data_IF_836406806886
#
_entry.id   IF_836406806886
#
_cell.length_a   1.000
_cell.length_b   1.000
_cell.length_c   1.000
_cell.angle_alpha   90.00
_cell.angle_beta   90.00
_cell.angle_gamma   90.00
#
_symmetry.space_group_name_H-M   'P 1'
#
loop_
_entity.id
_entity.type
_entity.pdbx_description
1 polymer ?
#
# COMPACT_ATOMS: atom_id res chain seq x y z
N UNK A 1 6.24 41.27 -25.77
CA UNK A 1 6.69 42.58 -25.31
C UNK A 1 5.92 43.12 -24.42
N UNK A 2 6.20 43.21 -22.97
CA UNK A 2 4.98 43.31 -22.12
C UNK A 2 5.39 45.21 -21.75
N UNK A 3 4.61 45.99 -21.38
CA UNK A 3 4.64 47.84 -21.95
C UNK A 3 4.84 47.87 -20.08
N UNK A 4 5.99 47.73 -19.53
CA UNK A 4 6.68 48.18 -18.01
C UNK A 4 6.09 49.41 -17.60
N UNK A 5 5.17 49.37 -16.07
CA UNK A 5 5.07 51.35 -16.07
C UNK A 5 6.39 52.05 -15.68
N UNK A 6 6.40 53.45 -15.68
CA UNK A 6 7.40 54.34 -15.63
C UNK A 6 8.02 53.95 -14.34
N UNK A 7 7.48 53.24 -13.11
CA UNK A 7 8.20 52.71 -12.11
C UNK A 7 8.52 51.62 -11.99
N UNK A 8 8.18 50.77 -12.61
CA UNK A 8 8.73 49.29 -13.13
C UNK A 8 10.27 49.73 -14.00
N UNK A 9 10.45 50.11 -14.71
CA UNK A 9 11.38 50.53 -15.73
C UNK A 9 12.17 51.09 -14.69
N UNK A 10 12.16 52.35 -13.35
CA UNK A 10 13.06 52.55 -12.74
C UNK A 10 13.76 51.58 -11.93
N UNK A 11 12.95 50.43 -11.49
CA UNK A 11 13.56 49.62 -10.53
C UNK A 11 14.19 48.90 -11.22
N UNK A 12 14.14 48.14 -12.29
CA UNK A 12 15.02 47.91 -13.69
C UNK A 12 16.09 47.89 -13.43
N UNK A 13 16.20 49.43 -14.18
CA UNK A 13 17.44 50.28 -14.10
C UNK A 13 18.44 50.22 -12.52
N UNK A 14 17.72 50.42 -11.69
CA UNK A 14 18.33 50.43 -10.24
C UNK A 14 18.61 49.01 -9.83
N UNK A 15 18.19 47.95 -10.24
CA UNK A 15 18.60 46.32 -10.51
C UNK A 15 19.46 46.59 -10.92
N UNK A 16 19.91 46.42 -12.26
CA UNK A 16 20.78 46.64 -13.46
C UNK A 16 22.07 47.01 -12.73
N UNK A 17 21.64 48.24 -12.18
CA UNK A 17 23.08 48.90 -11.60
C UNK A 17 23.38 48.47 -10.49
N UNK A 18 22.55 47.69 -9.63
CA UNK A 18 23.38 47.05 -8.60
C UNK A 18 23.92 45.93 -9.05
N UNK A 19 23.36 45.05 -9.68
CA UNK A 19 24.12 43.76 -10.39
C UNK A 19 25.14 44.18 -10.75
N UNK A 20 25.32 45.03 -11.56
CA UNK A 20 26.57 45.70 -12.53
C UNK A 20 27.57 45.97 -11.08
N UNK A 21 27.51 46.26 -10.24
CA UNK A 21 28.28 46.69 -9.16
C UNK A 21 29.11 45.53 -8.75
N UNK A 22 27.67 44.20 -8.34
CA UNK A 22 28.31 43.42 -7.26
C UNK A 22 29.15 42.51 -8.39
N UNK A 23 29.12 42.47 -9.44
CA UNK A 23 29.89 42.15 -10.91
C UNK A 23 30.79 42.59 -10.81
N UNK A 24 31.14 43.45 -10.88
CA UNK A 24 32.52 44.37 -11.12
C UNK A 24 33.59 44.49 -10.07
N UNK A 25 32.78 44.16 -8.73
CA UNK A 25 33.59 44.12 -7.75
C UNK A 25 34.01 43.10 -7.27
N UNK A 26 33.12 41.68 -7.24
CA UNK A 26 33.29 40.40 -6.83
C UNK A 26 33.02 39.90 -7.71
N UNK A 27 32.38 39.55 -8.42
CA UNK A 27 33.00 38.30 -9.21
C UNK A 27 34.28 38.67 -10.94
N UNK A 28 34.20 39.93 -10.77
CA UNK A 28 35.63 39.94 -11.58
C UNK A 28 36.80 40.38 -10.93
N UNK A 29 36.19 41.03 -9.37
CA UNK A 29 37.49 41.04 -8.87
C UNK A 29 38.13 39.75 -8.09
N UNK A 30 37.52 38.70 -8.15
CA UNK A 30 38.26 37.87 -7.76
C UNK A 30 38.24 37.57 -6.11
N UNK A 31 36.94 37.39 -5.55
CA UNK A 31 36.56 36.88 -4.25
C UNK A 31 37.34 35.85 -3.73
N UNK A 32 37.91 35.88 -2.74
CA UNK A 32 38.46 34.38 -1.89
C UNK A 32 36.83 33.44 -1.40
N UNK A 33 37.24 32.01 -1.95
CA UNK A 33 35.98 31.14 -1.25
C UNK A 33 34.96 31.26 0.08
N UNK A 34 36.29 32.15 1.04
CA UNK A 34 35.26 32.10 2.33
C UNK A 34 34.68 33.59 2.11
N UNK A 35 34.92 34.24 1.36
CA UNK A 35 34.19 35.90 1.31
C UNK A 35 32.90 35.14 0.59
N UNK A 36 32.73 34.10 -0.56
CA UNK A 36 32.03 33.81 -1.23
C UNK A 36 30.95 33.24 -0.39
N UNK A 37 31.32 32.40 0.71
CA UNK A 37 30.53 31.64 0.98
C UNK A 37 29.69 32.68 2.43
N UNK A 38 30.29 33.27 2.50
CA UNK A 38 29.93 34.58 3.32
C UNK A 38 28.88 35.27 2.73
N UNK A 39 28.76 35.58 1.56
CA UNK A 39 28.03 36.21 0.85
C UNK A 39 26.63 35.48 0.77
N UNK A 40 26.74 34.13 0.05
CA UNK A 40 25.69 33.63 -0.04
C UNK A 40 24.87 33.06 1.33
N UNK A 41 25.76 32.67 2.63
CA UNK A 41 24.80 33.14 3.76
C UNK A 41 24.12 34.02 3.95
N UNK A 42 24.97 35.26 4.43
CA UNK A 42 24.10 36.58 3.89
C UNK A 42 22.55 36.58 3.30
N UNK A 43 22.92 36.19 2.12
CA UNK A 43 21.64 36.31 1.05
C UNK A 43 20.80 34.91 1.43
N UNK A 44 21.19 34.00 1.75
CA UNK A 44 20.03 32.72 1.41
C UNK A 44 18.61 32.94 1.70
N UNK A 45 18.64 33.29 2.99
CA UNK A 45 17.13 33.84 2.71
C UNK A 45 16.47 35.18 2.90
N UNK A 46 17.14 35.56 1.73
CA UNK A 46 16.90 37.17 1.26
C UNK A 46 15.92 36.78 -0.38
N UNK A 47 15.04 37.96 -0.67
CA UNK A 47 14.72 38.24 -2.12
C UNK A 47 15.67 38.99 -2.68
N UNK A 48 16.47 37.71 -2.96
CA UNK A 48 17.64 39.29 -3.82
C UNK A 48 17.98 38.47 -5.42
N UNK A 49 16.91 37.71 -6.07
CA UNK A 49 17.49 37.48 -7.28
C UNK A 49 16.28 38.33 -7.82
N UNK A 50 16.43 39.10 -8.75
CA UNK A 50 15.30 39.58 -9.99
C UNK A 50 15.01 38.33 -11.05
N UNK A 51 13.75 38.06 -11.45
CA UNK A 51 13.33 37.23 -12.44
C UNK A 51 12.56 38.27 -13.80
N UNK A 52 12.89 39.19 -14.12
CA UNK A 52 12.44 39.83 -15.18
C UNK A 52 11.12 39.11 -15.99
N UNK A 53 10.88 37.88 -16.17
CA UNK A 53 9.83 37.29 -16.73
C UNK A 53 8.52 37.43 -15.54
N UNK A 54 8.86 37.05 -14.73
CA UNK A 54 7.85 37.32 -13.79
C UNK A 54 8.02 38.39 -12.58
N UNK A 55 9.18 39.64 -13.18
CA UNK A 55 8.80 40.76 -12.69
C UNK A 55 9.12 40.65 -10.79
N UNK A 56 9.50 39.71 -10.36
CA UNK A 56 9.67 39.28 -8.68
C UNK A 56 11.02 38.87 -8.67
N UNK A 57 11.37 39.56 -7.00
CA UNK A 57 12.53 38.61 -6.58
C UNK A 57 12.19 37.64 -5.60
N UNK A 58 13.26 36.44 -6.49
CA UNK A 58 13.35 35.15 -5.85
C UNK A 58 14.51 34.95 -4.52
N UNK A 59 13.84 33.96 -3.44
CA UNK A 59 15.02 33.61 -2.56
C UNK A 59 16.25 32.66 -3.35
N UNK A 60 17.52 32.89 -2.93
CA UNK A 60 18.10 31.90 -3.79
C UNK A 60 18.11 30.33 -3.71
N UNK A 61 17.40 29.84 -2.42
CA UNK A 61 16.66 28.24 -2.59
C UNK A 61 15.85 28.28 -3.56
N UNK A 62 15.43 29.20 -4.07
CA UNK A 62 14.07 29.10 -4.75
C UNK A 62 13.96 29.29 -6.35
N UNK A 63 15.67 29.83 -6.76
CA UNK A 63 15.67 29.74 -8.14
C UNK A 63 16.87 28.55 -8.69
N UNK A 64 16.74 28.28 -9.46
CA UNK A 64 17.45 27.27 -10.65
C UNK A 64 17.85 27.28 -11.95
N UNK A 65 19.11 26.95 -12.01
CA UNK A 65 19.49 27.27 -13.51
C UNK A 65 19.17 26.48 -14.54
N UNK A 66 18.95 24.83 -14.25
CA UNK A 66 17.95 24.07 -14.54
C UNK A 66 16.84 24.35 -14.59
N UNK A 67 15.95 23.82 -15.65
CA UNK A 67 14.46 23.99 -16.02
C UNK A 67 13.51 23.29 -14.66
N UNK A 68 12.98 24.24 -14.05
CA UNK A 68 11.74 23.45 -12.61
C UNK A 68 10.44 23.67 -13.15
N UNK A 69 9.99 23.44 -14.11
CA UNK A 69 8.52 23.67 -14.44
C UNK A 69 7.06 22.94 -13.67
N UNK A 70 7.34 21.78 -12.76
CA UNK A 70 6.87 21.05 -12.30
C UNK A 70 6.54 21.93 -10.87
N UNK A 71 7.40 23.12 -10.17
CA UNK A 71 7.67 23.90 -9.39
C UNK A 71 6.36 24.77 -9.58
N UNK A 72 5.39 25.05 -10.30
CA UNK A 72 4.49 25.98 -10.59
C UNK A 72 5.23 27.32 -10.67
N UNK A 73 4.29 28.64 -9.70
CA UNK A 73 4.61 29.46 -9.22
C UNK A 73 5.63 29.96 -7.97
N UNK A 74 6.10 28.63 -7.27
CA UNK A 74 6.55 28.49 -5.70
C UNK A 74 7.66 28.93 -5.84
N UNK A 75 8.77 28.27 -6.93
CA UNK A 75 9.89 28.32 -7.60
C UNK A 75 10.16 28.80 -9.37
N UNK A 76 12.27 28.77 -9.37
CA UNK A 76 11.69 29.60 -10.86
C UNK A 76 12.81 28.98 -11.13
N UNK A 77 12.95 29.07 -12.68
CA UNK A 77 14.03 28.73 -13.82
C UNK A 77 14.99 30.41 -14.13
N UNK A 78 16.11 30.77 -13.68
CA UNK A 78 17.03 31.44 -14.61
C UNK A 78 17.82 31.14 -15.29
N UNK A 79 17.92 30.95 -16.41
CA UNK A 79 18.64 30.32 -17.35
C UNK A 79 19.85 31.36 -17.45
N UNK A 80 20.44 30.42 -17.43
CA UNK A 80 22.60 31.23 -17.78
C UNK A 80 22.73 31.66 -19.11
N UNK A 81 21.72 31.97 -20.00
CA UNK A 81 21.66 32.63 -20.93
C UNK A 81 21.33 34.74 -20.48
N UNK A 82 20.66 34.44 -18.81
CA UNK A 82 20.89 36.13 -18.26
C UNK A 82 21.93 36.71 -17.80
N UNK A 83 21.54 37.72 -18.30
CA UNK A 83 22.56 39.04 -18.22
C UNK A 83 23.79 39.13 -16.94
N UNK A 84 22.84 38.50 -15.86
CA UNK A 84 23.27 38.35 -14.69
C UNK A 84 23.56 37.26 -14.03
N UNK A 85 23.50 36.41 -14.73
CA UNK A 85 23.83 34.76 -14.42
C UNK A 85 25.11 34.94 -12.92
N UNK A 86 26.30 34.95 -13.51
CA UNK A 86 27.58 35.13 -12.57
C UNK A 86 27.14 35.82 -11.20
N UNK A 87 26.68 37.04 -11.16
CA UNK A 87 26.04 37.51 -10.32
C UNK A 87 25.11 36.94 -9.17
N UNK A 88 24.07 36.30 -10.12
CA UNK A 88 22.92 35.34 -9.30
C UNK A 88 23.79 34.26 -8.72
N UNK A 89 24.32 33.26 -9.21
CA UNK A 89 25.49 31.96 -8.83
C UNK A 89 26.19 32.68 -7.71
N UNK A 90 26.98 33.69 -7.23
CA UNK A 90 27.96 34.74 -6.54
C UNK A 90 26.41 34.58 -5.07
N UNK A 91 25.12 34.92 -5.23
CA UNK A 91 23.89 35.33 -4.38
C UNK A 91 23.62 34.02 -3.84
N UNK A 92 23.88 32.99 -4.71
CA UNK A 92 23.33 31.10 -4.24
C UNK A 92 22.70 30.82 -4.91
N UNK A 93 22.38 31.30 -6.43
CA UNK A 93 21.28 30.58 -6.95
C UNK A 93 21.98 29.10 -7.31
N UNK A 94 20.80 27.92 -7.09
CA UNK A 94 21.21 27.08 -7.41
C UNK A 94 21.34 26.34 -9.07
N UNK A 95 21.86 25.17 -9.19
CA UNK A 95 22.13 24.66 -10.54
C UNK A 95 21.03 23.86 -10.76
N UNK A 96 20.38 23.01 -10.25
CA UNK A 96 19.37 21.51 -9.65
C UNK A 96 19.02 21.84 -8.44
N UNK A 97 17.06 21.48 -8.32
CA UNK A 97 16.84 21.05 -7.53
C UNK A 97 17.36 19.52 -7.20
N UNK A 98 17.67 19.49 -5.64
CA UNK A 98 17.75 18.61 -4.52
C UNK A 98 16.28 17.48 -4.28
N UNK A 99 16.79 16.30 -3.45
CA UNK A 99 15.60 15.95 -2.80
C UNK A 99 14.64 16.96 -1.58
N UNK A 100 15.46 17.30 -1.32
CA UNK A 100 14.95 18.28 -0.23
C UNK A 100 13.77 19.22 -0.49
N UNK A 101 14.74 19.67 -1.69
CA UNK A 101 13.67 20.86 -2.63
C UNK A 101 12.00 20.11 -3.20
N UNK A 102 12.12 19.63 -3.52
CA UNK A 102 11.30 18.35 -3.44
C UNK A 102 9.87 18.23 -2.25
N UNK A 103 10.45 17.68 -1.26
CA UNK A 103 9.94 17.33 0.09
C UNK A 103 9.24 19.22 0.78
N UNK A 104 10.43 20.26 0.23
CA UNK A 104 9.73 21.27 0.98
C UNK A 104 8.70 22.03 -0.22
N UNK A 105 8.95 21.51 -1.02
CA UNK A 105 7.65 22.19 -2.30
C UNK A 105 6.37 21.16 -1.48
N UNK A 106 6.43 19.85 -1.62
CA UNK A 106 5.44 19.33 -1.39
C UNK A 106 4.24 19.83 0.46
N UNK A 107 5.53 20.11 0.93
CA UNK A 107 5.11 20.52 2.48
C UNK A 107 4.37 21.72 2.45
N UNK A 108 5.26 22.33 1.87
CA UNK A 108 4.98 23.93 1.72
C UNK A 108 3.25 23.66 0.89
N UNK A 109 3.22 23.07 -0.24
CA UNK A 109 1.80 23.00 -0.79
C UNK A 109 0.36 22.62 0.26
N UNK A 110 0.96 21.74 0.84
CA UNK A 110 0.16 21.34 2.00
C UNK A 110 0.10 22.39 3.05
N UNK A 111 0.77 22.68 3.31
CA UNK A 111 0.50 23.92 4.43
C UNK A 111 -0.17 24.80 4.10
N UNK A 112 -0.42 25.49 2.56
CA UNK A 112 -0.86 26.49 2.38
C UNK A 112 -2.52 26.61 2.28
N UNK A 113 -3.04 24.83 1.72
CA UNK A 113 -3.67 24.66 1.33
C UNK A 113 -4.48 23.69 2.84
N UNK A 114 -3.92 23.79 4.28
CA UNK A 114 -4.61 23.36 5.44
C UNK A 114 -4.82 24.93 6.13
N UNK A 115 -3.67 25.82 6.09
CA UNK A 115 -3.78 27.14 6.52
C UNK A 115 -5.20 27.85 6.10
N UNK A 116 -5.16 27.45 4.39
CA UNK A 116 -6.41 28.46 4.28
C UNK A 116 -8.14 28.07 4.70
N UNK A 117 -7.82 26.61 5.52
CA UNK A 117 -9.22 26.51 6.23
C UNK A 117 -9.26 27.48 7.62
N UNK A 118 -9.70 28.38 7.35
CA UNK A 118 -10.80 28.79 8.99
C UNK A 118 -11.02 28.38 9.52
N UNK A 119 -11.59 28.25 10.65
CA UNK A 119 -11.82 27.39 12.19
C UNK A 119 -13.79 27.32 11.79
N UNK A 120 -13.52 26.01 11.09
CA UNK A 120 -15.24 25.93 11.43
C UNK A 120 -15.50 24.53 12.44
N UNK A 121 -15.60 25.26 13.42
CA UNK A 121 -16.04 24.21 14.91
C UNK A 121 -17.54 23.53 14.70
N UNK A 122 -17.36 22.07 14.09
CA UNK A 122 -18.50 21.28 14.15
C UNK A 122 -18.06 20.06 15.49
N UNK A 123 -18.27 20.64 16.34
CA UNK A 123 -18.16 19.71 17.60
C UNK A 123 -18.84 18.64 17.55
N UNK A 124 -18.56 17.86 16.75
CA UNK A 124 -19.51 16.55 16.60
C UNK A 124 -18.61 15.60 15.30
N UNK A 125 -17.97 14.31 15.90
CA UNK A 125 -17.09 13.26 14.82
C UNK A 125 -15.88 13.67 14.70
N UNK A 126 -14.91 12.47 14.56
CA UNK A 126 -13.36 12.38 14.81
C UNK A 126 -12.98 13.39 13.41
N UNK A 127 -11.98 14.63 14.03
CA UNK A 127 -10.68 15.12 13.40
C UNK A 127 -11.18 14.73 12.24
N UNK A 128 -11.72 15.20 11.45
CA UNK A 128 -11.73 15.48 9.52
C UNK A 128 -11.01 17.06 9.47
N UNK A 129 -9.79 16.95 9.20
CA UNK A 129 -8.98 17.20 8.69
C UNK A 129 -9.44 18.06 7.27
N UNK A 130 -10.07 19.46 7.29
CA UNK A 130 -11.33 19.34 5.75
C UNK A 130 -9.54 20.79 5.09
N UNK A 131 -8.89 19.49 4.46
CA UNK A 131 -8.22 20.14 3.26
C UNK A 131 -8.60 20.38 2.13
N UNK A 132 -8.47 22.09 1.63
CA UNK A 132 -9.01 22.21 0.68
C UNK A 132 -8.17 21.32 -0.30
N UNK A 133 -9.08 21.16 -1.61
CA UNK A 133 -8.50 20.61 -2.91
C UNK A 133 -7.79 21.34 -4.11
N UNK A 134 -6.79 20.89 -4.07
CA UNK A 134 -5.52 20.95 -4.77
C UNK A 134 -6.63 21.59 -6.27
N UNK A 135 -6.03 23.13 -6.65
CA UNK A 135 -6.41 23.97 -7.86
C UNK A 135 -5.75 22.75 -9.25
N UNK A 136 -6.25 22.52 -10.22
CA UNK A 136 -5.45 21.75 -11.49
C UNK A 136 -4.08 22.07 -11.27
N UNK A 137 -3.34 23.45 -11.52
CA UNK A 137 -2.07 24.08 -11.82
C UNK A 137 -1.24 23.09 -10.69
N UNK A 138 -1.48 23.51 -9.02
CA UNK A 138 -0.93 22.54 -8.01
C UNK A 138 -1.35 21.35 -8.22
N UNK A 139 -2.25 20.78 -8.36
CA UNK A 139 -2.83 19.35 -8.70
C UNK A 139 -1.84 18.77 -9.36
N UNK A 140 -0.73 19.38 -10.96
CA UNK A 140 -0.51 18.85 -11.71
C UNK A 140 0.88 18.70 -11.37
N UNK A 141 1.08 20.15 -10.71
CA UNK A 141 2.72 20.06 -9.76
C UNK A 141 2.91 19.05 -8.87
N UNK A 142 1.65 18.52 -7.78
CA UNK A 142 2.00 17.84 -6.75
C UNK A 142 2.62 16.77 -7.77
N UNK A 143 1.78 16.43 -8.59
CA UNK A 143 1.77 14.53 -9.07
C UNK A 143 3.21 14.55 -9.91
N UNK A 144 3.60 15.59 -10.47
CA UNK A 144 5.29 15.90 -11.38
C UNK A 144 6.13 15.84 -10.20
N UNK A 145 6.08 16.58 -8.95
CA UNK A 145 7.24 16.28 -8.07
C UNK A 145 7.18 15.04 -7.06
N UNK A 146 5.90 14.13 -7.16
CA UNK A 146 5.38 12.75 -6.25
C UNK A 146 6.50 12.28 -7.56
N UNK A 147 6.30 12.37 -8.34
CA UNK A 147 6.91 11.00 -9.06
C UNK A 147 8.21 11.49 -9.84
N UNK A 148 9.05 12.37 -9.48
CA UNK A 148 10.36 12.83 -9.73
C UNK A 148 11.15 11.93 -8.40
N UNK A 149 10.01 12.46 -7.11
CA UNK A 149 10.56 11.98 -5.76
C UNK A 149 10.83 10.01 -5.85
N UNK A 150 9.56 9.38 -6.44
CA UNK A 150 9.93 8.24 -6.60
C UNK A 150 10.73 7.84 -7.49
N UNK A 151 11.26 8.45 -8.79
CA UNK A 151 12.40 8.20 -9.56
C UNK A 151 13.88 8.02 -8.90
N UNK A 152 13.75 9.99 -8.13
CA UNK A 152 14.93 10.00 -7.12
C UNK A 152 15.18 8.39 -6.50
N UNK A 153 14.30 8.30 -5.48
CA UNK A 153 14.24 6.90 -4.07
C UNK A 153 14.63 5.87 -5.20
N UNK A 154 14.35 5.82 -6.76
CA UNK A 154 14.52 4.07 -7.11
C UNK A 154 15.99 4.88 -7.67
N UNK A 155 16.17 5.32 -8.43
CA UNK A 155 17.47 5.34 -8.96
C UNK A 155 18.99 5.82 -7.91
N UNK A 156 18.50 6.81 -6.88
CA UNK A 156 20.14 6.99 -6.01
C UNK A 156 19.43 6.57 -4.45
N UNK A 157 18.78 5.54 -4.06
CA UNK A 157 18.39 4.74 -3.30
C UNK A 157 18.29 5.93 -1.71
N UNK A 158 18.00 7.12 -1.87
CA UNK A 158 17.42 7.96 -1.22
C UNK A 158 16.24 7.40 -0.57
N UNK A 159 15.59 7.12 0.63
CA UNK A 159 14.70 7.15 1.63
C UNK A 159 13.97 8.32 1.84
N UNK A 160 12.44 8.41 1.30
CA UNK A 160 11.57 9.42 1.25
C UNK A 160 10.71 8.68 2.36
N UNK A 161 10.08 9.45 3.50
CA UNK A 161 9.24 9.39 4.47
C UNK A 161 8.50 10.15 4.87
N UNK A 162 6.95 9.54 5.18
CA UNK A 162 6.35 10.79 6.21
C UNK A 162 5.86 12.10 4.99
N UNK A 163 5.74 12.09 3.71
CA UNK A 163 5.94 13.55 2.95
C UNK A 163 3.96 13.57 3.11
N UNK A 164 3.19 14.07 2.63
CA UNK A 164 2.41 14.74 2.06
C UNK A 164 2.30 14.17 1.15
N UNK A 165 1.20 12.87 0.87
CA UNK A 165 0.57 12.51 -0.02
C UNK A 165 -1.05 13.26 -0.75
N UNK A 166 -0.94 13.05 -2.25
CA UNK A 166 -1.86 13.46 -3.08
C UNK A 166 -2.99 12.57 -2.71
N UNK A 167 -4.70 12.41 -2.63
CA UNK A 167 -5.54 12.04 -2.18
C UNK A 167 -6.47 11.89 -3.88
N UNK A 168 -7.52 10.96 -3.59
CA UNK A 168 -8.08 11.11 -5.21
C UNK A 168 -9.24 12.06 -4.83
N UNK A 169 -9.56 12.92 -3.64
CA UNK A 169 -10.01 14.52 -3.37
C UNK A 169 -9.13 15.60 -4.05
N UNK A 170 -7.68 15.06 -4.74
CA UNK A 170 -6.79 15.96 -5.05
C UNK A 170 -6.19 16.33 -3.59
N UNK A 171 -6.65 16.47 -2.72
CA UNK A 171 -6.15 16.47 -1.47
C UNK A 171 -4.57 16.46 -0.77
N UNK A 172 -3.75 17.12 0.05
CA UNK A 172 -2.49 16.65 0.88
C UNK A 172 -2.79 16.38 1.84
N UNK A 173 -2.47 14.83 2.01
CA UNK A 173 -3.04 14.67 3.70
C UNK A 173 -1.58 13.50 4.09
N UNK A 174 -0.96 13.72 5.42
CA UNK A 174 0.09 12.64 6.06
C UNK A 174 -0.28 11.69 4.97
N UNK A 175 1.16 10.23 4.81
CA UNK A 175 0.89 9.19 4.60
C UNK A 175 0.36 8.37 5.20
N UNK A 176 0.51 8.41 6.46
CA UNK A 176 -0.22 7.59 7.00
C UNK A 176 -2.09 7.34 7.64
N UNK A 177 -2.50 8.52 6.53
CA UNK A 177 -3.97 8.55 7.15
C UNK A 177 -4.56 8.40 5.32
N UNK A 178 -4.04 7.92 4.62
CA UNK A 178 -3.94 7.78 3.38
C UNK A 178 -3.98 6.19 2.89
N UNK A 179 -5.05 5.69 2.36
CA UNK A 179 -5.06 4.04 2.01
C UNK A 179 -4.82 3.55 0.76
N UNK A 180 -4.10 3.09 0.22
CA UNK A 180 -3.64 2.30 -1.26
C UNK A 180 -5.03 1.14 -1.24
N UNK A 181 -5.90 1.62 -2.49
CA UNK A 181 -7.23 1.18 -3.05
C UNK A 181 -7.06 -0.12 -3.80
N UNK A 182 -6.07 -1.24 -2.81
CA UNK A 182 -5.72 -2.56 -3.12
C UNK A 182 -6.60 -3.63 -2.78
N UNK A 183 -7.86 -2.87 -2.34
CA UNK A 183 -9.47 -3.99 -2.55
C UNK A 183 -10.19 -3.07 -3.24
N UNK A 184 -10.63 -3.13 -4.10
CA UNK A 184 -11.32 -2.02 -5.56
C UNK A 184 -13.12 -2.46 -4.68
N UNK A 185 -13.38 -3.47 -3.60
CA UNK A 185 -14.81 -3.76 -3.36
C UNK A 185 -14.81 -2.77 -2.38
N UNK A 186 -13.48 -2.19 -1.55
CA UNK A 186 -13.98 -1.65 -0.60
C UNK A 186 -13.81 -0.09 -0.73
N UNK A 187 -12.86 0.58 -1.97
CA UNK A 187 -12.84 1.57 -2.45
C UNK A 187 -13.89 2.65 -1.69
N UNK A 188 -15.30 2.55 -2.77
CA UNK A 188 -16.49 3.39 -2.79
C UNK A 188 -16.99 3.49 -1.91
N UNK A 189 -16.60 2.97 -0.33
CA UNK A 189 -17.02 3.35 0.96
C UNK A 189 -16.21 4.11 1.92
N UNK A 190 -15.22 4.25 1.49
CA UNK A 190 -13.91 5.01 2.08
C UNK A 190 -14.52 6.69 1.28
N UNK A 191 -14.07 7.62 2.46
CA UNK A 191 -14.21 8.98 2.25
C UNK A 191 -12.89 9.44 1.13
N UNK A 192 -12.91 9.89 -0.34
CA UNK A 192 -11.86 10.19 -1.17
C UNK A 192 -10.94 10.78 -0.67
N UNK A 193 -10.76 11.49 0.38
CA UNK A 193 -9.77 12.63 1.54
C UNK A 193 -8.65 11.13 1.83
N UNK A 194 -9.06 9.93 1.73
CA UNK A 194 -8.66 8.94 2.35
C UNK A 194 -8.24 8.16 1.64
N UNK A 195 -8.64 7.94 0.14
CA UNK A 195 -8.27 7.19 -1.18
C UNK A 195 -7.04 7.76 -1.51
N UNK A 196 -5.69 7.21 -2.19
CA UNK A 196 -4.37 7.78 -2.92
C UNK A 196 -4.84 7.95 -4.12
N UNK A 197 -4.90 9.21 -4.56
CA UNK A 197 -4.58 9.24 -5.77
C UNK A 197 -4.18 8.22 -6.85
N UNK A 198 -4.81 8.43 -8.44
CA UNK A 198 -4.57 7.14 -9.14
C UNK A 198 -3.02 7.25 -9.87
N UNK A 199 -3.08 8.58 -10.07
CA UNK A 199 -1.33 9.15 -10.52
C UNK A 199 -0.22 8.94 -9.87
N UNK A 200 -0.53 8.31 -8.58
CA UNK A 200 0.23 8.39 -7.17
C UNK A 200 0.82 6.57 -7.24
N UNK A 201 1.81 5.98 -7.89
CA UNK A 201 2.35 4.53 -7.73
C UNK A 201 2.14 4.11 -6.33
N UNK A 202 1.04 2.94 -6.11
CA UNK A 202 0.83 2.36 -5.25
C UNK A 202 2.27 2.10 -3.92
N UNK A 203 3.84 1.52 -5.22
CA UNK A 203 4.75 1.17 -4.59
C UNK A 203 5.31 2.23 -3.92
N UNK A 204 5.41 3.35 -4.34
CA UNK A 204 5.91 4.52 -3.80
C UNK A 204 5.20 5.11 -2.90
N UNK A 205 3.69 5.28 -2.39
CA UNK A 205 2.85 5.19 -1.59
C UNK A 205 3.15 4.42 -0.31
N UNK A 206 3.39 3.14 -0.35
CA UNK A 206 3.72 2.11 0.66
C UNK A 206 5.12 2.41 1.49
N UNK A 207 6.02 3.10 0.54
CA UNK A 207 7.41 3.23 0.83
C UNK A 207 7.41 4.38 1.97
N UNK A 208 6.41 5.11 1.64
CA UNK A 208 6.47 6.92 2.08
C UNK A 208 5.91 6.69 3.33
N UNK A 209 4.95 5.91 3.79
CA UNK A 209 4.10 5.38 4.54
C UNK A 209 2.98 5.29 4.78
N UNK A 210 2.13 4.96 3.77
CA UNK A 210 0.57 4.90 3.12
C UNK A 210 0.17 3.48 3.74
N UNK A 211 -1.21 3.13 4.06
CA UNK A 211 -1.70 1.84 4.33
C UNK A 211 -2.44 1.21 3.09
N UNK A 212 -2.34 -0.21 3.58
CA UNK A 212 -2.84 -1.20 2.48
C UNK A 212 -4.35 -0.93 2.79
N UNK A 213 -5.18 -0.71 2.01
CA UNK A 213 -7.27 -1.17 2.22
C UNK A 213 -7.04 -2.45 2.04
N UNK A 214 -6.61 -3.28 1.92
CA UNK A 214 -6.58 -4.90 1.93
C UNK A 214 -6.17 -5.23 3.21
N UNK A 215 -4.92 -4.95 3.60
CA UNK A 215 -4.08 -5.29 4.81
C UNK A 215 -4.79 -4.97 5.76
N UNK A 216 -4.43 -3.33 5.71
CA UNK A 216 -4.43 -2.87 7.01
C UNK A 216 -6.09 -2.68 8.00
N UNK A 217 -6.77 -2.40 7.22
CA UNK A 217 -8.07 -2.53 7.51
C UNK A 217 -8.72 -3.54 8.41
N UNK A 218 -9.24 -3.56 9.02
CA UNK A 218 -9.96 -4.27 10.14
C UNK A 218 -11.43 -4.29 10.13
N UNK A 219 -12.25 -5.67 9.75
CA UNK A 219 -13.14 -5.48 9.68
C UNK A 219 -13.79 -6.06 11.14
N UNK A 220 -14.89 -5.28 11.65
CA UNK A 220 -16.14 -5.52 13.00
C UNK A 220 -17.08 -5.20 12.20
N UNK A 221 -17.83 -6.77 12.91
CA UNK A 221 -19.55 -6.94 12.22
C UNK A 221 -20.39 -5.61 13.23
N UNK A 222 -21.44 -4.99 12.76
CA UNK A 222 -22.59 -4.43 13.14
C UNK A 222 -24.30 -5.02 12.88
N UNK A 223 -24.13 -5.48 11.95
CA UNK A 223 -25.46 -6.50 12.10
C UNK A 223 -25.33 -7.85 11.38
N UNK A 224 -25.82 -9.21 11.45
CA UNK A 224 -25.77 -9.92 10.90
C UNK A 224 -27.42 -10.54 10.68
N UNK A 225 -27.58 -10.71 9.80
CA UNK A 225 -28.85 -11.57 9.17
C UNK A 225 -29.04 -12.51 8.55
N UNK A 226 -29.68 -13.67 9.45
CA UNK A 226 -29.62 -15.03 8.88
C UNK A 226 -30.67 -14.81 7.59
N UNK A 227 -30.26 -16.12 6.35
CA UNK A 227 -30.36 -16.45 5.46
C UNK A 227 -31.59 -17.51 5.17
N UNK A 228 -32.52 -17.01 4.53
CA UNK A 228 -33.59 -18.02 4.40
C UNK A 228 -33.40 -19.03 3.43
N UNK A 229 -32.32 -18.65 2.04
CA UNK A 229 -32.07 -19.44 0.79
C UNK A 229 -31.37 -20.97 1.28
N UNK A 230 -32.59 -22.10 1.16
CA UNK A 230 -32.58 -23.09 1.11
C UNK A 230 -31.09 -23.75 0.63
N UNK A 231 -30.64 -23.72 -0.69
CA UNK A 231 -29.18 -23.98 -1.27
C UNK A 231 -28.35 -23.71 -0.20
N UNK A 232 -28.42 -22.33 0.09
CA UNK A 232 -27.06 -21.82 0.81
C UNK A 232 -27.52 -22.72 2.43
N UNK A 233 -28.12 -22.56 2.77
CA UNK A 233 -28.44 -23.03 4.31
C UNK A 233 -27.59 -24.77 4.13
N UNK A 234 -28.17 -25.41 2.97
CA UNK A 234 -27.84 -27.22 3.13
C UNK A 234 -26.21 -27.20 2.49
N UNK A 235 -25.50 -26.12 1.93
CA UNK A 235 -24.19 -26.23 1.65
C UNK A 235 -23.72 -25.49 2.99
N UNK A 236 -23.92 -24.39 3.60
CA UNK A 236 -23.37 -24.56 5.49
C UNK A 236 -23.75 -25.50 5.86
N UNK A 237 -24.56 -26.48 6.27
CA UNK A 237 -24.84 -27.81 7.17
C UNK A 237 -24.09 -28.65 6.24
N UNK A 238 -23.23 -29.30 5.09
CA UNK A 238 -22.35 -29.72 4.83
C UNK A 238 -21.18 -29.46 5.31
N UNK A 239 -20.90 -28.40 5.21
CA UNK A 239 -19.54 -27.83 5.57
C UNK A 239 -19.42 -27.89 6.76
N UNK A 240 -20.57 -27.56 7.57
CA UNK A 240 -20.37 -27.65 8.76
C UNK A 240 -20.18 -29.15 9.76
N UNK A 241 -20.64 -29.78 8.96
CA UNK A 241 -20.34 -31.88 8.95
C UNK A 241 -19.33 -31.97 8.78
N UNK A 242 -18.35 -31.51 7.88
CA UNK A 242 -17.29 -31.76 7.20
C UNK A 242 -16.57 -30.75 8.39
N UNK A 243 -16.28 -29.83 8.79
CA UNK A 243 -15.38 -29.24 9.69
C UNK A 243 -15.10 -29.70 11.05
N UNK A 244 -16.47 -30.20 11.43
CA UNK A 244 -17.12 -31.01 12.72
C UNK A 244 -16.03 -32.47 13.01
N UNK A 245 -15.42 -32.87 11.65
CA UNK A 245 -15.20 -34.51 11.79
C UNK A 245 -13.97 -34.32 12.21
N UNK A 246 -13.05 -35.51 12.58
CA UNK A 246 -11.90 -35.87 12.70
C UNK A 246 -10.88 -35.80 11.86
N UNK A 247 -11.17 -36.01 10.51
CA UNK A 247 -10.31 -36.13 9.21
C UNK A 247 -10.46 -34.56 9.00
N UNK A 248 -11.45 -33.90 9.41
CA UNK A 248 -11.06 -32.72 8.95
C UNK A 248 -10.17 -31.94 9.54
N UNK A 249 -9.95 -31.97 11.08
CA UNK A 249 -8.72 -32.28 11.84
C UNK A 249 -7.99 -32.34 11.65
N UNK A 250 -7.49 -34.05 10.90
CA UNK A 250 -6.79 -34.50 10.61
C UNK A 250 -5.58 -34.14 9.32
N UNK A 251 -6.31 -33.62 8.51
CA UNK A 251 -6.07 -33.43 7.45
C UNK A 251 -5.58 -31.62 7.26
N UNK A 252 -5.92 -30.32 8.35
CA UNK A 252 -5.81 -29.31 8.43
C UNK A 252 -4.37 -29.30 9.17
N UNK A 253 -4.22 -30.12 9.64
CA UNK A 253 -3.05 -30.27 10.20
C UNK A 253 -1.40 -30.72 9.74
N UNK A 254 -2.10 -31.99 8.83
CA UNK A 254 -1.56 -32.38 7.87
C UNK A 254 -0.99 -31.13 6.35
N UNK A 255 -2.17 -30.06 6.28
CA UNK A 255 -1.83 -29.11 5.66
C UNK A 255 -0.68 -28.04 5.77
N UNK A 256 -1.36 -27.81 7.15
CA UNK A 256 -0.30 -26.83 8.30
C UNK A 256 1.08 -27.37 7.97
N UNK A 257 1.76 -28.70 8.41
CA UNK A 257 2.51 -29.38 8.53
C UNK A 257 3.33 -29.21 7.06
N UNK A 258 2.69 -29.70 5.64
CA UNK A 258 3.21 -29.29 4.82
C UNK A 258 3.80 -27.99 4.13
N UNK A 259 3.04 -26.82 4.87
CA UNK A 259 3.36 -25.57 4.46
C UNK A 259 4.58 -24.93 5.41
N UNK A 260 5.04 -25.69 6.71
CA UNK A 260 5.63 -25.11 7.29
C UNK A 260 6.72 -26.32 7.93
N UNK A 261 6.73 -27.34 7.43
CA UNK A 261 7.59 -28.31 7.86
C UNK A 261 8.08 -28.07 9.23
N UNK A 262 6.91 -28.17 9.99
CA UNK A 262 6.92 -28.26 11.32
C UNK A 262 6.01 -29.18 12.19
N UNK A 263 5.32 -29.53 13.17
CA UNK A 263 4.47 -30.33 13.65
C UNK A 263 3.80 -29.20 14.12
N UNK A 264 2.17 -28.62 13.94
CA UNK A 264 1.75 -27.79 14.56
C UNK A 264 1.27 -27.86 16.06
N UNK A 265 1.55 -27.21 17.20
CA UNK A 265 0.92 -27.42 18.28
C UNK A 265 -0.33 -26.25 18.44
N UNK A 266 -1.36 -26.80 17.95
CA UNK A 266 -2.76 -26.05 17.70
C UNK A 266 -3.59 -26.51 18.02
N UNK A 267 -4.03 -26.20 19.13
CA UNK A 267 -5.68 -26.96 19.52
C UNK A 267 -6.63 -26.86 18.35
N UNK A 268 -7.14 -27.75 17.56
CA UNK A 268 -8.08 -27.72 16.77
C UNK A 268 -9.39 -28.22 17.21
N UNK A 269 -9.94 -28.25 18.41
CA UNK A 269 -10.64 -29.14 18.88
C UNK A 269 -12.02 -28.05 19.00
N UNK A 270 -11.88 -26.61 19.03
CA UNK A 270 -13.20 -25.91 18.91
C UNK A 270 -13.51 -26.03 17.73
N UNK A 271 -13.14 -26.56 16.19
CA UNK A 271 -13.62 -26.84 15.32
C UNK A 271 -14.68 -28.44 15.11
N UNK A 272 -14.81 -28.83 16.48
CA UNK A 272 -15.68 -29.55 16.58
C UNK A 272 -17.11 -29.05 16.64
N UNK A 273 -16.99 -27.89 17.75
CA UNK A 273 -18.51 -27.22 17.53
C UNK A 273 -18.61 -26.25 17.23
N UNK A 274 -17.81 -26.16 16.20
CA UNK A 274 -18.24 -24.79 14.91
C UNK A 274 -19.43 -24.80 14.29
N UNK A 275 -20.19 -23.64 14.05
CA UNK A 275 -21.42 -24.09 13.79
C UNK A 275 -21.21 -23.23 12.09
N UNK A 276 -22.24 -23.09 11.29
CA UNK A 276 -21.76 -22.97 10.20
C UNK A 276 -23.36 -22.11 9.93
N UNK A 277 -23.89 -20.59 9.63
CA UNK A 277 -25.07 -20.01 9.28
C UNK A 277 -24.34 -19.48 7.74
N UNK A 278 -25.78 -19.58 6.98
CA UNK A 278 -25.74 -18.46 5.83
C UNK A 278 -26.11 -17.28 6.29
N UNK A 279 -26.02 -16.10 6.17
CA UNK A 279 -26.17 -14.57 6.31
C UNK A 279 -27.01 -14.42 4.95
N UNK A 280 -28.21 -13.47 5.15
CA UNK A 280 -28.94 -12.68 3.71
C UNK A 280 -28.04 -10.78 3.87
N UNK A 281 -27.76 -10.96 4.67
CA UNK A 281 -26.94 -9.63 4.92
C UNK A 281 -25.85 -9.52 5.92
N UNK A 282 -24.51 -8.98 5.54
CA UNK A 282 -23.50 -9.11 6.83
C UNK A 282 -23.04 -7.38 7.09
N UNK A 283 -23.01 -6.95 7.75
CA UNK A 283 -22.54 -5.30 7.60
C UNK A 283 -21.29 -5.01 8.71
N UNK A 284 -20.89 -4.93 8.03
CA UNK A 284 -18.96 -4.06 8.93
C UNK A 284 -18.67 -3.19 8.85
N UNK A 285 -18.15 -2.19 10.16
CA UNK A 285 -17.42 -1.46 9.98
C UNK A 285 -15.85 -1.54 9.66
N UNK A 286 -15.44 -0.90 8.99
CA UNK A 286 -13.68 -0.64 8.95
C UNK A 286 -12.95 0.48 9.92
N UNK A 287 -11.71 -0.81 10.54
CA UNK A 287 -10.94 -0.02 11.45
C UNK A 287 -9.93 -0.05 11.11
N UNK A 288 -8.78 0.66 11.22
CA UNK A 288 -7.54 0.92 11.37
C UNK A 288 -6.45 0.04 12.70
N UNK A 289 -5.26 -0.22 12.37
CA UNK A 289 -4.94 -0.81 13.49
C UNK A 289 -4.78 -0.14 15.02
N UNK A 290 -4.91 1.17 15.08
CA UNK A 290 -4.73 2.25 15.95
C UNK A 290 -6.13 2.91 16.33
N UNK A 291 -7.68 1.59 15.96
CA UNK A 291 -8.76 1.99 16.22
C UNK A 291 -9.38 3.12 15.28
N UNK A 292 -8.65 3.72 14.74
CA UNK A 292 -9.44 4.53 13.98
C UNK A 292 -10.54 4.31 12.60
N UNK A 293 -11.80 5.06 12.81
CA UNK A 293 -12.38 4.15 12.41
C UNK A 293 -12.34 4.78 10.65
N UNK A 294 -13.09 4.02 9.70
CA UNK A 294 -12.60 4.60 8.17
C UNK A 294 -14.13 4.57 7.30
N UNK A 295 -15.00 3.44 7.49
CA UNK A 295 -16.05 3.32 7.10
C UNK A 295 -17.05 2.50 8.31
N UNK A 296 -18.08 3.32 8.20
CA UNK A 296 -19.81 1.90 8.87
C UNK A 296 -20.51 1.64 8.14
N UNK A 297 -21.04 0.90 8.66
CA UNK A 297 -22.31 -0.39 8.46
C UNK A 297 -22.00 -0.20 6.91
N UNK A 298 -21.00 -1.17 6.13
CA UNK A 298 -20.80 -1.58 4.69
C UNK A 298 -20.62 -2.77 5.10
N UNK A 299 -20.93 -3.38 3.62
CA UNK A 299 -21.70 -4.92 3.14
C UNK A 299 -20.10 -5.86 3.53
N UNK A 300 -20.50 -6.57 4.10
CA UNK A 300 -19.36 -8.08 5.13
C UNK A 300 -19.84 -9.22 4.19
N UNK A 301 -18.45 -9.76 3.90
CA UNK A 301 -18.94 -11.43 3.55
C UNK A 301 -18.59 -12.08 3.94
N UNK A 302 -17.90 -12.26 5.41
CA UNK A 302 -17.79 -13.47 6.48
C UNK A 302 -17.68 -12.37 7.52
N UNK A 303 -18.07 -13.62 8.91
CA UNK A 303 -17.87 -13.17 10.31
C UNK A 303 -17.63 -14.42 10.98
N UNK A 304 -16.73 -14.44 12.01
CA UNK A 304 -16.61 -15.40 12.69
C UNK A 304 -17.12 -14.69 14.22
N UNK A 305 -18.16 -15.24 14.70
CA UNK A 305 -18.61 -14.99 15.97
C UNK A 305 -18.16 -15.64 17.20
N UNK A 306 -17.16 -15.31 17.97
CA UNK A 306 -16.04 -15.95 18.69
C UNK A 306 -16.56 -16.55 20.28
N UNK A 307 -18.20 -15.76 20.65
CA UNK A 307 -18.66 -16.61 21.63
C UNK A 307 -19.33 -17.73 21.34
N UNK A 308 -20.19 -18.28 20.13
CA UNK A 308 -21.11 -19.46 19.77
C UNK A 308 -20.27 -19.75 19.24
N UNK A 309 -18.94 -19.46 18.42
CA UNK A 309 -18.36 -20.36 17.30
C UNK A 309 -18.83 -20.21 16.11
N UNK A 310 -19.76 -19.35 15.74
CA UNK A 310 -20.10 -19.31 14.68
C UNK A 310 -19.46 -18.58 13.82
N UNK A 311 -19.57 -19.44 12.09
CA UNK A 311 -19.27 -18.60 10.71
C UNK A 311 -20.70 -18.45 10.16
N UNK A 312 -20.62 -16.98 9.51
CA UNK A 312 -21.57 -16.71 9.17
C UNK A 312 -20.69 -16.02 8.00
N UNK A 313 -21.29 -16.50 6.75
CA UNK A 313 -21.26 -16.80 5.08
C UNK A 313 -21.90 -15.86 4.89
N UNK A 314 -22.02 -14.46 3.64
CA UNK A 314 -22.83 -14.21 3.14
C UNK A 314 -23.23 -15.12 1.95
N UNK A 315 -24.84 -15.36 1.99
CA UNK A 315 -24.88 -15.96 1.26
C UNK A 315 -25.20 -15.12 -0.33
N UNK A 316 -25.03 -16.59 -1.03
CA UNK A 316 -24.37 -16.60 -2.75
C UNK A 316 -25.24 -17.52 -3.91
N UNK A 317 -25.39 -17.26 -5.14
CA UNK A 317 -26.03 -18.15 -5.63
C UNK A 317 -24.55 -18.79 -6.53
N UNK A 318 -23.70 -18.91 -5.94
CA UNK A 318 -22.31 -19.34 -5.95
C UNK A 318 -21.77 -20.23 -4.81
N UNK A 319 -21.99 -21.90 -4.91
CA UNK A 319 -21.69 -22.63 -3.68
C UNK A 319 -19.65 -22.19 -3.61
N UNK A 320 -19.15 -22.25 -4.75
CA UNK A 320 -17.87 -21.67 -4.92
C UNK A 320 -17.39 -20.14 -4.46
N UNK A 321 -18.27 -19.33 -4.53
CA UNK A 321 -18.12 -18.01 -3.55
C UNK A 321 -18.06 -18.50 -2.56
N UNK A 322 -19.39 -18.88 -1.91
CA UNK A 322 -19.38 -18.86 -0.39
C UNK A 322 -18.47 -19.79 -0.01
N UNK A 323 -17.50 -20.97 -0.13
CA UNK A 323 -16.59 -21.60 -0.10
C UNK A 323 -15.45 -21.12 0.16
N UNK A 324 -14.80 -19.78 -0.77
CA UNK A 324 -13.89 -19.19 -0.85
C UNK A 324 -14.29 -18.78 0.43
N UNK A 325 -15.50 -17.95 0.90
CA UNK A 325 -15.68 -16.52 2.31
C UNK A 325 -15.43 -17.60 3.50
N UNK A 326 -15.95 -19.17 3.59
CA UNK A 326 -15.73 -19.84 4.49
C UNK A 326 -14.49 -20.45 4.67
N UNK A 327 -13.57 -20.75 3.83
CA UNK A 327 -11.97 -20.83 3.68
C UNK A 327 -11.38 -19.74 4.02
N UNK A 328 -11.65 -18.04 3.59
CA UNK A 328 -10.64 -17.69 3.94
C UNK A 328 -10.99 -17.54 5.34
N UNK A 329 -12.52 -17.40 5.91
CA UNK A 329 -12.91 -17.26 7.17
C UNK A 329 -11.91 -18.51 8.32
N UNK A 330 -12.23 -19.48 7.88
CA UNK A 330 -11.40 -20.82 8.69
C UNK A 330 -10.01 -20.39 9.10
N UNK A 331 -9.19 -20.07 7.56
CA UNK A 331 -7.54 -19.76 7.57
C UNK A 331 -7.47 -18.83 8.72
N UNK A 332 -8.13 -17.16 8.66
CA UNK A 332 -7.80 -16.43 9.84
C UNK A 332 -7.98 -16.39 10.41
N UNK A 333 -8.69 -18.29 11.08
CA UNK A 333 -8.72 -18.24 12.98
C UNK A 333 -7.24 -19.29 13.08
N UNK A 334 -6.94 -19.59 11.83
CA UNK A 334 -5.22 -20.26 12.45
C UNK A 334 -4.51 -19.41 13.11
N UNK A 335 -4.02 -18.17 12.91
CA UNK A 335 -3.49 -16.89 13.18
C UNK A 335 -2.13 -17.05 12.62
N UNK A 336 -1.90 -17.27 13.53
CA UNK A 336 0.44 -18.02 13.14
C UNK A 336 0.43 -19.18 11.97
N UNK A 337 -0.53 -20.41 12.28
CA UNK A 337 -0.64 -21.21 11.25
C UNK A 337 -1.77 -20.77 10.09
N UNK A 338 -2.07 -19.98 9.96
CA UNK A 338 -2.63 -19.92 8.50
C UNK A 338 -1.60 -20.28 6.88
N UNK A 339 -2.52 -20.98 6.75
CA UNK A 339 -1.94 -21.40 4.79
C UNK A 339 -1.72 -20.83 3.71
N UNK A 340 -0.38 -20.89 3.22
CA UNK A 340 -0.47 -19.56 2.20
C UNK A 340 -1.50 -20.10 1.27
N UNK A 341 -1.36 -21.15 0.92
CA UNK A 341 -2.31 -21.73 -0.25
C UNK A 341 -3.70 -22.16 0.09
N UNK A 342 -4.54 -21.75 -0.41
CA UNK A 342 -6.29 -21.41 0.14
C UNK A 342 -6.99 -22.68 -0.28
N UNK A 343 -6.13 -22.85 -1.78
CA UNK A 343 -6.75 -24.08 -2.55
C UNK A 343 -7.44 -25.40 -1.76
N UNK A 344 -6.06 -26.20 -1.38
CA UNK A 344 -6.00 -27.64 -0.68
C UNK A 344 -6.67 -27.07 0.56
N UNK A 345 -7.03 -25.95 1.10
CA UNK A 345 -7.59 -25.92 2.25
C UNK A 345 -9.75 -25.96 1.67
N UNK A 346 -9.69 -25.30 0.78
CA UNK A 346 -11.02 -25.13 0.37
C UNK A 346 -11.65 -26.31 0.00
N UNK A 347 -10.80 -27.49 -1.16
CA UNK A 347 -10.78 -28.40 -1.78
C UNK A 347 -10.87 -29.82 -0.46
N UNK A 348 -10.55 -29.09 1.02
CA UNK A 348 -10.68 -30.31 1.93
C UNK A 348 -12.09 -30.05 2.89
N UNK A 349 -12.54 -28.11 2.99
CA UNK A 349 -13.97 -28.03 3.48
C UNK A 349 -15.28 -28.80 2.87
N UNK A 350 -15.11 -28.80 1.17
CA UNK A 350 -15.77 -29.18 0.49
C UNK A 350 -16.06 -30.54 -0.05
N UNK A 351 -15.25 -31.63 0.70
CA UNK A 351 -15.05 -32.79 0.71
C UNK A 351 -15.51 -33.62 1.77
N UNK A 352 -16.33 -34.75 1.29
CA UNK A 352 -16.48 -35.90 2.20
C UNK A 352 -15.57 -36.35 3.27
N UNK A 353 -15.86 -36.14 4.46
CA UNK A 353 -14.82 -36.05 5.53
C UNK A 353 -14.38 -37.20 5.58
N UNK A 354 -14.65 -38.61 4.95
CA UNK A 354 -14.14 -39.89 4.65
C UNK A 354 -12.48 -39.58 3.03
N UNK A 355 -13.12 -38.67 2.75
CA UNK A 355 -12.49 -39.24 1.44
C UNK A 355 -11.19 -37.98 1.42
N UNK A 356 -11.10 -36.95 2.65
CA UNK A 356 -10.07 -35.88 2.75
C UNK A 356 -8.42 -36.32 2.24
N UNK A 357 -8.31 -37.58 3.24
CA UNK A 357 -6.88 -38.36 3.33
C UNK A 357 -6.47 -38.65 1.73
N UNK A 358 -7.33 -38.91 1.06
CA UNK A 358 -7.30 -39.61 -0.46
C UNK A 358 -6.84 -38.26 -1.00
N UNK A 359 -7.92 -37.03 -1.18
CA UNK A 359 -7.36 -36.02 -2.18
C UNK A 359 -6.38 -35.01 -1.28
N UNK A 360 -5.71 -35.63 -0.02
CA UNK A 360 -4.46 -34.49 0.38
C UNK A 360 -3.39 -35.66 -0.48
N UNK A 361 -3.47 -36.95 -0.52
CA UNK A 361 -2.62 -37.49 -1.26
C UNK A 361 -2.76 -37.47 -2.80
N UNK A 362 -3.46 -37.01 -3.43
CA UNK A 362 -3.50 -36.99 -5.22
C UNK A 362 -3.09 -35.02 -5.42
N UNK A 363 -3.37 -34.42 -4.06
CA UNK A 363 -2.97 -32.99 -4.04
C UNK A 363 -1.84 -32.91 -3.36
N UNK A 364 -0.99 -34.27 -3.29
CA UNK A 364 0.44 -34.56 -3.10
C UNK A 364 1.28 -33.45 -1.80
N UNK A 365 0.18 -33.29 -0.63
CA UNK A 365 0.73 -32.78 0.50
C UNK A 365 1.08 -33.41 1.22
N UNK A 366 2.42 -33.19 1.80
CA UNK A 366 3.25 -34.32 2.66
C UNK A 366 2.51 -34.96 4.12
N UNK A 367 2.50 -36.43 4.40
CA UNK A 367 1.78 -36.70 5.13
C UNK A 367 2.69 -36.50 6.58
N UNK A 368 2.01 -36.59 7.50
CA UNK A 368 2.45 -36.14 9.26
C UNK A 368 3.37 -37.55 8.94
N UNK A 369 4.49 -36.71 10.21
CA UNK A 369 5.72 -38.06 10.29
C UNK A 369 5.08 -39.41 11.36
N UNK A 370 4.13 -39.21 11.61
CA UNK A 370 3.42 -40.72 12.93
C UNK A 370 2.83 -41.40 11.92
N UNK A 371 2.52 -41.51 10.62
CA UNK A 371 2.09 -42.84 9.58
C UNK A 371 2.75 -43.35 8.77
N UNK A 372 4.42 -43.23 9.18
CA UNK A 372 4.97 -44.44 8.48
C UNK A 372 5.25 -45.84 9.10
N UNK A 373 4.26 -46.15 9.75
CA UNK A 373 4.78 -47.23 10.91
C UNK A 373 3.45 -47.52 11.02
N UNK A 374 2.80 -48.37 10.30
CA UNK A 374 1.64 -49.20 10.33
C UNK A 374 0.86 -50.15 9.00
N UNK A 375 1.86 -50.34 7.77
CA UNK A 375 1.62 -51.22 6.92
C UNK A 375 2.67 -51.89 6.46
N UNK A 376 4.18 -52.42 7.33
CA UNK A 376 4.74 -53.52 6.76
C UNK A 376 5.25 -54.20 8.45
N UNK A 377 4.09 -54.99 8.83
CA UNK A 377 4.02 -55.70 9.58
C UNK A 377 4.21 -57.56 9.03
N UNK A 378 5.19 -57.78 8.35
CA UNK A 378 5.40 -59.18 8.74
C UNK A 378 4.13 -60.18 8.35
N UNK A 379 4.40 -60.90 7.30
CA UNK A 379 3.76 -62.26 7.05
C UNK A 379 5.24 -62.73 6.19
N UNK A 380 5.99 -63.04 6.41
CA UNK A 380 7.06 -63.85 6.41
C UNK A 380 6.79 -65.15 6.85
N UNK A 381 5.44 -66.30 6.19
CA UNK A 381 6.12 -67.88 6.39
C UNK A 381 5.38 -68.38 4.91
N UNK A 382 5.82 -69.04 4.99
CA UNK A 382 6.12 -70.41 3.51
C UNK A 382 5.44 -70.29 2.65
N UNK A 383 6.21 -69.91 1.29
CA UNK A 383 6.25 -71.47 0.48
C UNK A 383 7.07 -71.24 -0.41
N UNK A 384 8.38 -72.47 -0.65
CA UNK A 384 9.23 -72.53 -1.08
C UNK A 384 8.36 -73.23 -3.12
N UNK A 385 9.15 -72.88 -3.90
CA UNK A 385 9.29 -74.07 -5.14
C UNK A 385 8.11 -73.41 -6.22
N UNK A 386 8.54 -72.65 -7.18
CA UNK A 386 8.89 -73.43 -7.95
C UNK A 386 9.48 -71.87 -9.04
N UNK A 387 11.21 -72.43 -9.95
CA UNK A 387 11.47 -71.88 -10.84
C UNK A 387 10.50 -71.53 -11.72
N UNK A 388 10.28 -70.58 -12.68
CA UNK A 388 10.84 -70.19 -13.84
C UNK A 388 11.64 -68.89 -14.25
N UNK A 389 12.80 -68.90 -15.06
CA UNK A 389 13.72 -68.25 -15.74
C UNK A 389 13.31 -66.57 -16.71
N UNK A 390 14.26 -65.37 -16.28
CA UNK A 390 14.46 -64.96 -17.97
C UNK A 390 13.32 -64.09 -18.32
N UNK A 391 13.52 -62.61 -18.09
CA UNK A 391 14.44 -61.72 -19.14
C UNK A 391 13.65 -60.56 -19.13
N UNK A 392 14.52 -59.24 -18.36
CA UNK A 392 15.44 -58.42 -19.50
C UNK A 392 14.47 -57.44 -20.11
N UNK A 393 14.25 -55.96 -19.73
CA UNK A 393 13.81 -54.88 -20.73
C UNK A 393 13.79 -53.81 -19.43
N UNK A 394 14.40 -52.92 -18.78
CA UNK A 394 14.92 -52.05 -19.91
C UNK A 394 14.09 -50.83 -19.94
N UNK A 395 13.47 -49.50 -19.82
CA UNK A 395 13.51 -48.28 -20.17
C UNK A 395 12.96 -47.82 -19.07
N UNK A 396 13.96 -46.79 -18.31
CA UNK A 396 14.32 -45.55 -18.65
C UNK A 396 13.74 -44.89 -19.83
N UNK A 397 12.49 -43.65 -18.67
CA UNK A 397 12.26 -42.16 -19.46
C UNK A 397 12.38 -41.49 -18.56
N UNK A 398 13.31 -40.60 -17.93
CA UNK A 398 13.40 -39.10 -17.34
C UNK A 398 12.49 -38.49 -17.98
N UNK A 399 12.70 -36.94 -17.52
CA UNK A 399 12.13 -35.62 -17.49
C UNK A 399 10.76 -35.67 -17.70
N UNK A 400 10.47 -34.13 -16.90
CA UNK A 400 10.54 -33.40 -16.49
C UNK A 400 9.34 -32.26 -15.90
N UNK A 401 10.34 -31.49 -15.24
CA UNK A 401 10.43 -30.39 -14.42
C UNK A 401 9.04 -29.73 -14.30
N UNK A 402 8.49 -29.06 -13.34
CA UNK A 402 7.70 -27.99 -13.24
C UNK A 402 7.09 -27.87 -11.80
#
# INVERSE_FOLDING_TARGET
>A
MIKLSNTQNILLESVKTIYKYFYDTLVKGGISGDRHRQIQQRFAHRQCLWDESTGKFWQPKHAFLDDVPFFGNRRTTIASSHAHCEVYQLLGQRRSPVVQDYLDFITELAEEYHASTEFTLSASEGLCYHNNSLNEADKNCAIQVLSRLESQQLLEGVAVKNIPILTANNTLCPAEKVLIPDAPWRKDYIDPNRILHELVSAKFAKSVGCLSLLKDAIERPTEVKTSRNTKSCDWCLEWQNTLNSAEFRSGLKRLIFHDRESEPILDLIWLAKAKLSAASQINVDLFLSDETLIATDIPGTQHFEEFNKTFHIISSGSRYIMLCFLTESVNARLGEYAVKNLLPLASIIDAEPRNIHSLLNELRIRSLPSLVTATESENQADNVSKKVTNSRGESSIYWGAF
#
